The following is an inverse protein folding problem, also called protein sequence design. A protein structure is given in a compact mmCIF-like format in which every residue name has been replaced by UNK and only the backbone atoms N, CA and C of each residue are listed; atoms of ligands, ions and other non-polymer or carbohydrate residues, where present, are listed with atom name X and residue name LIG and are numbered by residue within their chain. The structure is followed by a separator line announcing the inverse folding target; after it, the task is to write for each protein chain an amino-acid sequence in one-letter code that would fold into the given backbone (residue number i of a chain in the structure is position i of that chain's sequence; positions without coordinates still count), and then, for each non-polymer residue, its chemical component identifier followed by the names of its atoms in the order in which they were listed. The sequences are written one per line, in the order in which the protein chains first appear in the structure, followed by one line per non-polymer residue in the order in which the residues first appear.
data_IF_123028221098
#
_entry.id   IF_123028221098
#
_cell.length_a   1.000
_cell.length_b   1.000
_cell.length_c   1.000
_cell.angle_alpha   90.00
_cell.angle_beta   90.00
_cell.angle_gamma   90.00
#
_symmetry.space_group_name_H-M   'P 1'
#
loop_
_entity.id
_entity.type
_entity.pdbx_description
1 polymer ?
#
# COMPACT_ATOMS: atom_id res chain seq x y z
N UNK A 1 -29.12 70.35 -33.17
CA UNK A 1 -29.05 70.15 -32.08
C UNK A 1 -29.49 68.66 -31.37
N UNK A 2 -29.41 68.43 -30.14
CA UNK A 2 -29.83 66.88 -29.67
C UNK A 2 -31.34 67.00 -29.39
N UNK A 3 -31.70 66.19 -28.88
CA UNK A 3 -32.20 65.21 -27.66
C UNK A 3 -32.13 64.10 -27.87
N UNK A 4 -32.60 62.54 -26.64
CA UNK A 4 -32.03 62.87 -25.75
C UNK A 4 -32.22 61.42 -24.85
N UNK A 5 -31.98 61.35 -23.83
CA UNK A 5 -32.05 60.56 -22.74
C UNK A 5 -33.13 59.04 -22.89
N UNK A 6 -33.24 57.19 -22.76
CA UNK A 6 -32.66 57.24 -21.66
C UNK A 6 -32.51 55.52 -21.85
N UNK A 7 -32.08 54.60 -20.87
CA UNK A 7 -31.65 53.92 -19.92
C UNK A 7 -30.35 52.66 -20.09
N UNK A 8 -30.00 52.20 -19.05
CA UNK A 8 -29.93 52.32 -17.66
C UNK A 8 -30.38 50.63 -17.03
N UNK A 9 -29.34 50.02 -16.57
CA UNK A 9 -29.50 48.96 -15.83
C UNK A 9 -28.25 48.00 -16.24
N UNK A 10 -27.69 47.56 -15.26
CA UNK A 10 -26.27 46.88 -15.86
C UNK A 10 -26.59 45.08 -14.95
N UNK A 11 -25.65 44.34 -15.34
CA UNK A 11 -25.75 43.09 -14.96
C UNK A 11 -24.59 43.09 -13.96
N UNK A 12 -25.15 41.92 -13.04
CA UNK A 12 -24.41 41.28 -11.52
C UNK A 12 -23.37 40.99 -11.67
N UNK A 13 -21.92 41.72 -11.13
CA UNK A 13 -20.72 41.27 -11.61
C UNK A 13 -20.74 39.48 -10.98
N UNK A 14 -20.00 38.86 -11.30
CA UNK A 14 -19.55 37.48 -10.16
C UNK A 14 -19.10 37.69 -9.76
N UNK A 15 -18.87 37.09 -8.39
CA UNK A 15 -17.57 37.19 -7.48
C UNK A 15 -16.58 36.15 -7.75
N UNK A 16 -15.34 36.74 -7.95
CA UNK A 16 -14.30 36.19 -8.31
C UNK A 16 -13.83 35.24 -7.19
N UNK A 17 -12.70 34.08 -7.80
CA UNK A 17 -12.60 32.95 -6.94
C UNK A 17 -11.77 33.42 -5.45
N UNK A 18 -11.88 32.63 -4.87
CA UNK A 18 -11.39 32.99 -3.52
C UNK A 18 -9.69 33.49 -3.16
N UNK A 19 -9.41 34.47 -3.23
CA UNK A 19 -7.92 34.69 -3.15
C UNK A 19 -8.35 34.80 -1.52
N UNK A 20 -7.34 33.42 -1.07
CA UNK A 20 -6.75 33.09 0.31
C UNK A 20 -5.87 34.50 0.64
N UNK A 21 -6.78 35.57 1.66
CA UNK A 21 -5.58 36.27 2.11
C UNK A 21 -4.70 35.75 2.97
N UNK A 22 -3.56 36.32 3.12
CA UNK A 22 -2.01 35.83 4.09
C UNK A 22 -2.93 35.82 5.54
N UNK A 23 -2.62 34.68 6.46
CA UNK A 23 -3.02 34.61 7.72
C UNK A 23 -1.81 34.88 8.30
N UNK A 24 -2.32 36.04 9.32
CA UNK A 24 -1.48 36.62 9.77
C UNK A 24 -0.91 36.00 11.11
N UNK A 25 0.46 35.98 11.23
CA UNK A 25 1.13 35.29 12.42
C UNK A 25 0.43 35.40 13.50
N UNK A 26 0.22 34.73 14.63
CA UNK A 26 -0.26 34.47 15.86
C UNK A 26 -1.73 34.08 16.27
N UNK A 27 -2.31 33.76 15.18
CA UNK A 27 -3.55 33.12 15.80
C UNK A 27 -3.65 32.03 16.11
N UNK A 28 -3.73 31.06 17.46
CA UNK A 28 -4.04 30.27 17.52
C UNK A 28 -5.24 29.53 17.61
N UNK A 29 -5.49 28.56 16.72
CA UNK A 29 -6.52 27.50 16.04
C UNK A 29 -6.29 26.92 17.23
N UNK A 30 -7.56 26.37 17.92
CA UNK A 30 -7.45 24.72 18.96
C UNK A 30 -7.17 23.74 17.94
N UNK A 31 -6.62 23.32 18.49
CA UNK A 31 -6.25 21.38 18.01
C UNK A 31 -7.66 20.60 17.68
N UNK A 32 -7.53 20.24 16.19
CA UNK A 32 -8.94 20.09 15.35
C UNK A 32 -9.36 18.74 15.92
N UNK A 33 -10.47 18.39 16.00
CA UNK A 33 -10.63 17.33 17.37
C UNK A 33 -9.84 15.68 16.64
N UNK A 34 -10.27 15.45 15.64
CA UNK A 34 -9.67 14.37 14.44
C UNK A 34 -8.06 14.31 15.44
N UNK A 35 -7.33 15.60 15.18
CA UNK A 35 -5.77 15.18 15.98
C UNK A 35 -5.78 15.09 17.38
N UNK A 36 -6.51 15.36 17.92
CA UNK A 36 -6.46 14.54 19.27
C UNK A 36 -6.91 13.26 19.47
N UNK A 37 -7.98 13.02 18.79
CA UNK A 37 -8.77 11.61 18.78
C UNK A 37 -7.23 10.34 18.20
N UNK A 38 -6.58 11.10 16.80
CA UNK A 38 -5.50 10.50 16.75
C UNK A 38 -4.34 10.02 17.47
N UNK A 39 -4.17 11.07 18.06
CA UNK A 39 -3.03 10.47 19.27
C UNK A 39 -3.66 10.05 20.38
N UNK A 40 -4.94 10.24 21.09
CA UNK A 40 -5.38 8.81 22.13
C UNK A 40 -5.36 7.68 21.36
N UNK A 41 -5.91 7.08 20.49
CA UNK A 41 -5.41 6.43 19.70
C UNK A 41 -4.30 5.48 19.90
N UNK A 42 -2.94 6.26 19.23
CA UNK A 42 -1.91 6.29 18.82
C UNK A 42 -0.83 5.54 20.14
N UNK A 43 -1.78 6.86 21.33
CA UNK A 43 -0.74 6.17 23.00
C UNK A 43 -1.85 4.96 23.49
N UNK A 44 -2.97 4.80 22.63
CA UNK A 44 -3.51 3.63 23.64
C UNK A 44 -2.90 2.36 22.88
N UNK A 45 -2.76 2.44 21.34
CA UNK A 45 -2.13 1.13 20.27
C UNK A 45 -0.72 0.93 20.93
N UNK A 46 0.10 2.27 21.42
CA UNK A 46 1.90 2.38 21.93
C UNK A 46 1.37 1.21 23.06
N UNK A 47 0.72 1.81 23.94
CA UNK A 47 0.51 1.39 25.36
C UNK A 47 0.18 -0.55 25.62
N UNK A 48 -0.84 -0.83 24.29
CA UNK A 48 -0.97 -1.75 24.55
C UNK A 48 -0.37 -3.13 23.70
N UNK A 49 0.49 -2.56 22.99
CA UNK A 49 1.99 -2.82 22.62
C UNK A 49 3.32 -3.46 23.61
N UNK A 50 3.17 -2.46 24.60
CA UNK A 50 4.18 -2.92 26.03
C UNK A 50 3.41 -3.76 26.21
N UNK A 51 2.24 -3.42 26.68
CA UNK A 51 1.22 -4.37 27.79
C UNK A 51 1.66 -5.70 27.60
N UNK A 52 1.38 -6.42 25.96
CA UNK A 52 1.25 -7.38 25.10
C UNK A 52 2.71 -8.13 25.53
N UNK A 53 3.82 -6.94 25.93
CA UNK A 53 5.18 -7.71 25.22
C UNK A 53 5.43 -8.48 24.19
N UNK A 54 5.39 -7.91 23.17
CA UNK A 54 5.53 -8.34 21.76
C UNK A 54 6.33 -9.33 21.82
N UNK A 55 7.93 -8.70 22.18
CA UNK A 55 8.68 -9.65 22.60
C UNK A 55 8.51 -11.31 23.44
N UNK A 56 7.91 -11.38 24.27
CA UNK A 56 7.33 -12.58 25.02
C UNK A 56 6.55 -13.69 24.32
N UNK A 57 5.69 -13.18 23.08
CA UNK A 57 5.28 -13.98 21.46
C UNK A 57 6.28 -14.73 21.57
N UNK A 58 5.91 -16.04 20.73
CA UNK A 58 6.63 -16.89 20.53
C UNK A 58 7.32 -16.97 18.73
N UNK A 59 8.25 -15.16 18.91
CA UNK A 59 8.23 -14.98 17.52
C UNK A 59 8.86 -16.08 16.38
N UNK A 60 8.54 -16.01 14.94
CA UNK A 60 9.35 -16.53 14.07
C UNK A 60 10.90 -15.96 13.82
N UNK A 61 12.15 -17.00 13.96
CA UNK A 61 12.94 -16.19 13.75
C UNK A 61 13.59 -16.84 12.41
N UNK A 62 14.33 -15.25 11.51
CA UNK A 62 15.09 -15.92 10.31
C UNK A 62 16.13 -16.48 10.40
N UNK A 63 16.37 -17.99 10.37
CA UNK A 63 16.96 -19.13 10.49
C UNK A 63 18.05 -19.45 9.56
N UNK A 64 18.35 -17.88 8.22
CA UNK A 64 18.90 -17.96 7.09
C UNK A 64 20.15 -16.86 7.82
N UNK A 65 21.56 -17.29 8.17
CA UNK A 65 22.25 -15.85 8.60
C UNK A 65 22.51 -15.32 7.23
N UNK A 66 21.98 -15.72 6.08
CA UNK A 66 22.75 -14.93 4.57
C UNK A 66 21.39 -14.07 4.70
N UNK A 67 20.31 -14.19 4.91
CA UNK A 67 19.27 -13.87 4.98
C UNK A 67 19.10 -12.52 5.97
N UNK A 68 19.40 -12.98 6.91
CA UNK A 68 19.38 -12.45 8.34
C UNK A 68 19.92 -11.45 8.43
N UNK A 69 21.24 -11.62 7.40
CA UNK A 69 22.37 -10.25 7.04
C UNK A 69 21.95 -8.85 6.15
N UNK A 70 21.33 -9.40 5.64
CA UNK A 70 20.24 -8.38 4.46
C UNK A 70 19.47 -7.92 5.21
N UNK A 71 18.72 -8.36 6.21
CA UNK A 71 17.48 -7.97 6.69
C UNK A 71 17.44 -6.78 7.25
N UNK A 72 18.77 -7.36 7.95
CA UNK A 72 19.37 -6.20 8.91
C UNK A 72 20.69 -5.13 8.50
N UNK A 73 21.03 -4.92 6.96
CA UNK A 73 21.14 -4.05 6.40
C UNK A 73 20.75 -3.40 6.27
N UNK A 74 20.11 -1.91 6.94
CA UNK A 74 19.34 -1.06 7.13
C UNK A 74 19.51 -0.16 6.01
N UNK A 75 19.07 0.17 4.48
CA UNK A 75 19.25 1.41 4.07
C UNK A 75 18.94 2.70 4.51
N UNK A 76 19.84 3.55 4.09
CA UNK A 76 19.90 4.76 4.68
C UNK A 76 18.47 5.47 4.53
N UNK A 77 17.98 6.29 5.32
CA UNK A 77 16.54 7.24 5.41
C UNK A 77 16.73 8.79 5.20
N UNK A 78 18.02 9.00 6.56
CA UNK A 78 18.32 10.15 6.66
C UNK A 78 18.89 10.85 5.72
N UNK A 79 18.65 11.84 5.29
CA UNK A 79 18.70 13.10 3.83
C UNK A 79 20.29 14.21 4.37
N UNK A 80 20.13 14.10 5.69
CA UNK A 80 20.75 15.22 6.50
C UNK A 80 22.10 14.34 6.98
N UNK A 81 23.48 14.87 6.92
CA UNK A 81 24.55 14.30 7.57
C UNK A 81 24.26 14.64 9.16
N UNK A 82 24.88 13.71 10.37
CA UNK A 82 24.22 13.79 11.62
C UNK A 82 24.88 15.18 12.40
N UNK A 83 24.43 16.33 12.87
CA UNK A 83 25.36 16.95 14.11
C UNK A 83 26.63 16.67 14.23
N UNK A 84 27.68 17.51 14.39
CA UNK A 84 29.02 17.32 14.58
C UNK A 84 28.85 16.87 16.06
N UNK A 85 28.26 17.35 16.86
CA UNK A 85 28.42 17.74 18.57
C UNK A 85 27.40 16.35 19.24
N UNK A 86 27.05 15.58 18.33
CA UNK A 86 26.11 14.07 19.20
C UNK A 86 27.39 13.25 19.73
N UNK A 87 26.98 12.82 20.84
CA UNK A 87 27.66 11.89 21.48
C UNK A 87 27.36 10.86 20.79
N UNK A 88 28.70 10.07 20.32
CA UNK A 88 28.48 8.78 19.51
C UNK A 88 28.12 7.74 20.12
N UNK A 89 26.90 7.45 19.98
CA UNK A 89 26.47 5.79 20.70
C UNK A 89 26.98 4.75 18.80
N UNK A 90 28.01 4.36 19.57
CA UNK A 90 28.80 3.25 19.12
C UNK A 90 28.10 1.99 19.27
N UNK A 91 26.97 1.81 18.51
CA UNK A 91 26.40 0.57 17.80
C UNK A 91 27.22 0.37 16.90
N UNK A 92 27.78 -1.07 17.19
CA UNK A 92 29.44 -1.73 16.51
C UNK A 92 29.13 -1.81 15.34
N UNK A 93 29.42 -0.74 14.47
CA UNK A 93 29.08 -1.15 12.46
C UNK A 93 30.35 -2.14 12.43
N UNK A 94 29.83 -3.22 12.27
CA UNK A 94 30.96 -3.79 11.83
C UNK A 94 30.63 -3.77 10.11
N UNK A 95 31.40 -3.22 9.81
CA UNK A 95 31.85 -3.09 8.71
C UNK A 95 32.85 -4.54 8.36
N UNK A 96 32.15 -5.71 7.85
CA UNK A 96 32.54 -6.90 7.22
C UNK A 96 32.84 -6.73 5.96
N UNK A 97 34.68 -6.96 5.41
CA UNK A 97 35.36 -6.00 4.30
C UNK A 97 35.24 -7.00 2.57
N UNK A 98 33.73 -7.74 3.19
CA UNK A 98 33.30 -8.59 1.92
C UNK A 98 32.89 -7.54 0.46
N UNK A 99 32.24 -8.55 0.08
CA UNK A 99 31.96 -8.06 -1.42
C UNK A 99 30.37 -7.17 -0.62
N UNK A 100 30.38 -5.25 -1.12
CA UNK A 100 29.26 -4.85 -0.62
C UNK A 100 27.96 -5.73 -0.28
N UNK A 101 27.56 -5.90 0.23
CA UNK A 101 26.12 -6.64 1.23
C UNK A 101 24.74 -5.36 0.29
N UNK A 102 24.03 -6.14 -0.08
CA UNK A 102 22.50 -5.55 -0.61
C UNK A 102 21.97 -4.72 0.62
N UNK A 103 21.64 -4.04 0.90
CA UNK A 103 20.75 -3.03 2.16
C UNK A 103 19.40 -3.58 1.77
N UNK A 104 18.46 -3.60 2.95
CA UNK A 104 17.26 -4.25 3.22
C UNK A 104 16.35 -3.76 1.76
N UNK A 105 16.38 -2.52 1.56
CA UNK A 105 15.87 -2.07 0.25
C UNK A 105 14.77 -2.67 -0.55
N UNK A 106 14.82 -3.81 -0.86
CA UNK A 106 14.14 -4.71 -1.68
C UNK A 106 13.05 -5.31 -0.91
N UNK A 107 13.66 -5.64 -0.10
CA UNK A 107 12.86 -6.33 1.34
C UNK A 107 11.74 -5.49 1.65
N UNK A 108 12.14 -4.17 2.19
CA UNK A 108 11.36 -3.24 2.94
C UNK A 108 10.17 -2.94 1.70
N UNK A 109 10.66 -2.75 0.65
CA UNK A 109 9.12 -2.71 -0.53
C UNK A 109 8.18 -3.78 -0.54
N UNK A 110 8.49 -5.64 -0.77
CA UNK A 110 7.83 -6.53 -0.40
C UNK A 110 7.12 -7.00 0.63
N UNK A 111 7.75 -6.16 1.96
CA UNK A 111 7.06 -6.18 3.08
C UNK A 111 6.27 -4.96 3.65
N UNK A 112 6.54 -4.12 2.89
CA UNK A 112 4.95 -3.21 2.65
C UNK A 112 4.07 -3.89 1.82
N UNK A 113 4.18 -4.78 0.67
CA UNK A 113 2.95 -5.16 -0.16
C UNK A 113 2.38 -6.33 0.83
N UNK A 114 3.73 -7.20 1.91
CA UNK A 114 3.30 -8.22 2.06
C UNK A 114 2.45 -7.62 3.40
N UNK A 115 2.78 -6.72 4.14
CA UNK A 115 2.31 -6.25 5.30
C UNK A 115 0.99 -5.38 4.93
N UNK A 116 0.86 -4.97 4.18
CA UNK A 116 -0.14 -4.26 3.03
C UNK A 116 -1.45 -5.60 2.68
N UNK A 117 -0.99 -6.82 2.85
CA UNK A 117 -2.49 -7.46 2.40
C UNK A 117 -2.23 -8.51 3.89
N UNK A 118 -1.38 -8.80 5.02
CA UNK A 118 -1.39 -10.03 5.88
C UNK A 118 -2.25 -9.05 6.87
N UNK A 119 -2.31 -7.85 7.31
CA UNK A 119 -3.33 -6.98 7.92
C UNK A 119 -4.28 -7.05 8.24
N UNK A 120 -4.54 -6.32 6.87
CA UNK A 120 -5.92 -6.68 6.57
C UNK A 120 -6.70 -7.82 6.39
N UNK A 121 -6.15 -9.04 5.84
CA UNK A 121 -6.88 -10.32 6.50
C UNK A 121 -6.79 -11.03 7.50
N UNK A 122 -5.89 -10.57 8.76
CA UNK A 122 -5.94 -10.63 10.23
C UNK A 122 -7.05 -10.23 10.78
N UNK A 123 -6.95 -8.99 10.47
CA UNK A 123 -7.95 -8.13 11.06
C UNK A 123 -9.21 -8.44 9.87
N UNK A 124 -9.83 -8.93 9.21
CA UNK A 124 -11.50 -8.98 8.67
C UNK A 124 -12.51 -9.32 9.82
N UNK A 125 -12.02 -10.37 10.66
CA UNK A 125 -13.04 -11.09 11.26
C UNK A 125 -13.05 -9.71 12.41
N UNK A 126 -12.43 -8.92 12.62
CA UNK A 126 -12.89 -7.79 13.99
C UNK A 126 -13.86 -6.55 12.87
N UNK A 127 -13.87 -6.37 11.64
CA UNK A 127 -14.62 -5.25 11.07
C UNK A 127 -15.90 -5.60 11.01
N UNK A 128 -16.43 -4.56 12.10
CA UNK A 128 -18.00 -3.97 11.89
C UNK A 128 -18.90 -3.90 10.94
N UNK A 129 -17.84 -3.76 9.83
CA UNK A 129 -18.36 -2.76 8.63
C UNK A 129 -16.99 -2.39 7.99
N UNK A 130 -17.02 -1.94 6.45
CA UNK A 130 -15.77 -1.54 6.23
C UNK A 130 -14.83 -0.22 6.31
N UNK A 131 -15.70 0.72 7.44
CA UNK A 131 -14.92 2.00 7.67
C UNK A 131 -14.48 1.88 8.80
N UNK A 132 -14.99 0.90 9.68
CA UNK A 132 -14.22 0.41 10.80
C UNK A 132 -12.99 -0.42 10.29
N UNK A 133 -13.35 -0.99 8.91
CA UNK A 133 -11.90 -2.20 8.78
C UNK A 133 -10.99 -1.22 8.19
N UNK A 134 -11.26 -0.46 7.56
CA UNK A 134 -10.22 0.23 6.50
C UNK A 134 -9.54 1.07 7.50
N UNK A 135 -10.13 1.92 8.78
CA UNK A 135 -9.86 2.53 9.32
C UNK A 135 -8.73 1.96 10.65
N UNK A 136 -9.22 0.62 10.79
CA UNK A 136 -8.53 -0.14 11.84
C UNK A 136 -7.27 -0.64 11.24
N UNK A 137 -7.14 -0.77 9.47
CA UNK A 137 -5.85 -1.89 9.03
C UNK A 137 -4.87 -0.35 8.85
N UNK A 138 -5.06 0.62 8.55
CA UNK A 138 -4.51 2.16 8.63
C UNK A 138 -4.21 2.32 9.43
N UNK A 139 -4.21 2.04 10.70
CA UNK A 139 -4.13 2.53 11.69
C UNK A 139 -2.89 1.33 12.12
N UNK A 140 -3.34 0.15 12.12
CA UNK A 140 -2.38 -1.12 12.20
C UNK A 140 -0.96 -1.33 11.98
N UNK A 141 -1.22 -0.81 9.84
CA UNK A 141 -0.27 -0.71 8.84
C UNK A 141 0.82 0.90 9.24
N UNK A 142 1.01 1.55 10.38
CA UNK A 142 1.60 2.85 10.22
C UNK A 142 3.13 2.81 10.99
N UNK A 143 3.49 3.50 10.45
CA UNK A 143 5.14 3.09 10.39
C UNK A 143 5.62 3.47 11.98
N UNK A 144 5.00 4.41 12.99
CA UNK A 144 4.95 4.46 13.92
C UNK A 144 5.10 3.27 14.98
N UNK A 145 3.47 2.33 14.94
CA UNK A 145 3.30 0.98 15.20
C UNK A 145 4.43 0.34 14.62
N UNK A 146 4.85 0.04 13.56
CA UNK A 146 5.86 -0.95 13.33
C UNK A 146 7.03 -0.73 14.01
N UNK A 147 7.09 0.72 14.25
CA UNK A 147 8.57 0.62 14.71
C UNK A 147 8.27 0.28 16.26
N UNK A 148 7.09 0.77 16.85
CA UNK A 148 7.24 -0.17 18.56
C UNK A 148 7.26 -1.61 18.03
N UNK A 149 6.63 -2.34 17.45
CA UNK A 149 7.12 -4.21 17.15
C UNK A 149 8.74 -4.53 17.34
N UNK A 150 9.75 -3.18 16.25
CA UNK A 150 11.01 -3.64 16.74
C UNK A 150 11.59 -3.34 17.50
N UNK A 151 11.16 -2.32 18.55
CA UNK A 151 11.42 -2.27 19.80
C UNK A 151 11.28 -3.53 20.66
N UNK A 152 9.66 -3.51 20.88
CA UNK A 152 9.55 -4.86 21.78
C UNK A 152 10.09 -6.48 21.37
N UNK A 153 10.43 -6.32 20.34
CA UNK A 153 10.86 -8.00 19.68
C UNK A 153 12.65 -7.93 19.79
N UNK A 154 13.21 -6.91 20.16
CA UNK A 154 14.24 -6.91 20.46
C UNK A 154 15.54 -6.97 19.19
N UNK A 155 14.38 -6.37 18.14
CA UNK A 155 15.37 -6.52 16.78
C UNK A 155 16.33 -5.43 16.60
N UNK A 156 16.41 -4.62 17.21
CA UNK A 156 17.39 -3.57 17.72
C UNK A 156 18.73 -3.84 18.18
N UNK A 157 18.43 -5.22 18.89
CA UNK A 157 20.07 -5.93 19.49
C UNK A 157 20.39 -6.61 18.69
N UNK A 158 19.79 -7.26 17.10
CA UNK A 158 20.39 -8.28 16.53
C UNK A 158 22.10 -7.75 16.06
N UNK A 159 22.83 -8.73 15.80
CA UNK A 159 24.36 -8.85 15.75
C UNK A 159 24.86 -8.31 14.32
N UNK A 160 23.76 -8.34 13.25
CA UNK A 160 23.83 -7.57 11.97
C UNK A 160 23.38 -6.35 11.70
N UNK A 161 22.78 -5.91 12.58
CA UNK A 161 22.36 -4.38 12.44
C UNK A 161 23.43 -3.66 12.16
N UNK A 162 23.26 -3.30 10.72
CA UNK A 162 23.70 -1.97 10.34
C UNK A 162 22.96 -0.42 9.75
N UNK A 163 22.93 0.43 9.73
CA UNK A 163 22.36 1.32 9.89
C UNK A 163 23.48 2.55 9.49
N UNK A 164 22.70 3.53 8.80
CA UNK A 164 23.42 4.79 8.51
C UNK A 164 23.96 5.99 9.78
N UNK A 165 25.05 6.50 9.39
CA UNK A 165 25.01 7.04 10.72
C UNK A 165 24.58 8.86 10.91
N UNK A 166 23.35 9.01 10.05
CA UNK A 166 22.67 9.79 10.05
C UNK A 166 21.09 9.28 10.81
N UNK A 167 20.66 8.19 10.51
CA UNK A 167 19.73 7.33 10.43
C UNK A 167 19.95 6.74 12.11
N UNK A 168 20.82 6.46 12.98
CA UNK A 168 21.50 6.01 14.11
C UNK A 168 21.60 7.56 15.07
N UNK A 169 22.02 8.68 14.56
CA UNK A 169 21.67 9.81 15.09
C UNK A 169 20.17 10.29 15.32
N UNK A 170 20.07 9.96 13.86
CA UNK A 170 17.84 10.35 14.19
C UNK A 170 17.24 9.30 15.30
N UNK A 171 17.34 8.46 15.39
CA UNK A 171 16.98 7.50 16.28
C UNK A 171 17.68 8.13 17.78
N UNK A 172 18.87 8.48 18.13
CA UNK A 172 18.80 9.06 19.02
C UNK A 172 19.04 10.30 19.84
N UNK A 173 17.93 10.86 19.05
CA UNK A 173 17.27 12.11 19.08
C UNK A 173 15.65 11.63 19.11
N UNK A 174 15.22 10.35 19.12
CA UNK A 174 14.04 10.01 19.51
C UNK A 174 13.59 9.39 20.13
N UNK A 175 12.59 10.45 21.23
CA UNK A 175 12.07 9.20 22.45
C UNK A 175 10.94 8.43 21.94
N UNK A 176 11.02 7.46 22.30
CA UNK A 176 10.06 6.84 21.79
C UNK A 176 8.44 6.78 23.03
N UNK A 177 8.59 7.89 24.23
CA UNK A 177 7.74 7.35 25.08
C UNK A 177 7.02 9.11 24.11
N UNK A 178 7.58 9.71 23.32
CA UNK A 178 6.65 10.87 22.91
C UNK A 178 6.23 9.89 21.17
N UNK A 179 4.96 10.73 21.10
CA UNK A 179 3.90 10.57 20.04
C UNK A 179 4.31 11.51 18.69
N UNK A 180 6.30 11.72 18.26
CA UNK A 180 6.72 11.85 17.04
C UNK A 180 6.43 10.75 16.33
N UNK A 181 6.61 11.25 15.01
CA UNK A 181 7.10 9.91 13.95
C UNK A 181 8.17 9.53 14.50
N UNK A 182 8.32 7.99 14.11
CA UNK A 182 9.64 7.31 14.61
C UNK A 182 10.48 7.36 13.52
N UNK A 183 11.65 7.09 13.69
CA UNK A 183 13.26 6.95 12.46
C UNK A 183 12.40 5.87 11.41
N UNK A 184 12.31 6.47 10.19
CA UNK A 184 11.77 5.44 9.09
C UNK A 184 12.44 4.32 8.87
N UNK A 185 13.69 4.14 9.17
CA UNK A 185 14.10 3.00 9.06
C UNK A 185 14.18 1.91 9.54
N UNK A 186 13.62 2.08 11.11
CA UNK A 186 12.88 1.43 11.67
C UNK A 186 11.52 0.46 11.39
N UNK A 187 10.88 1.10 11.08
CA UNK A 187 9.46 0.61 10.31
C UNK A 187 10.12 -0.17 8.82
N UNK A 188 10.65 0.76 8.32
CA UNK A 188 11.42 -0.16 7.25
C UNK A 188 12.71 -1.74 6.94
N UNK A 189 12.94 -1.65 8.67
CA UNK A 189 13.12 -3.00 9.09
C UNK A 189 11.93 -3.92 9.66
N UNK A 190 11.10 -3.66 10.27
CA UNK A 190 10.15 -4.19 10.52
C UNK A 190 9.40 -4.63 9.17
N UNK A 191 9.35 -4.53 7.95
CA UNK A 191 8.73 -4.57 6.86
C UNK A 191 9.59 -5.85 6.17
N UNK A 192 11.10 -5.09 6.09
CA UNK A 192 12.05 -6.29 5.73
C UNK A 192 11.94 -7.52 6.49
N UNK A 193 11.91 -7.48 7.76
CA UNK A 193 11.95 -8.62 8.57
C UNK A 193 10.57 -9.69 8.63
N UNK A 194 9.19 -8.76 8.15
CA UNK A 194 7.98 -9.44 7.85
C UNK A 194 8.20 -10.01 6.21
N UNK A 195 8.79 -9.99 5.26
CA UNK A 195 9.29 -10.70 4.14
C UNK A 195 10.18 -11.99 4.10
N UNK A 196 10.86 -11.22 5.04
CA UNK A 196 12.03 -12.56 5.84
C UNK A 196 11.61 -13.25 6.03
N UNK A 197 10.43 -13.18 7.15
CA UNK A 197 9.87 -14.57 7.91
C UNK A 197 8.55 -15.02 6.52
N UNK A 198 8.74 -14.14 5.92
CA UNK A 198 7.64 -15.35 4.52
C UNK A 198 8.48 -15.97 3.85
N UNK A 199 9.74 -15.73 3.42
CA UNK A 199 10.81 -16.15 2.84
C UNK A 199 11.56 -17.64 3.53
N UNK A 200 11.56 -17.19 4.69
CA UNK A 200 12.30 -18.54 5.43
C UNK A 200 11.33 -19.37 6.32
N UNK A 201 10.24 -18.92 6.51
CA UNK A 201 8.88 -20.06 7.02
C UNK A 201 7.41 -20.02 6.07
N UNK A 202 7.22 -19.33 4.98
CA UNK A 202 5.97 -19.14 4.45
C UNK A 202 5.43 -18.26 5.43
N UNK A 203 3.90 -18.38 4.43
CA UNK A 203 2.89 -16.90 5.30
C UNK A 203 2.22 -16.83 6.50
N UNK A 204 2.25 -18.56 7.01
CA UNK A 204 1.02 -18.97 7.49
C UNK A 204 2.06 -18.69 9.17
N UNK A 205 3.77 -18.67 9.11
CA UNK A 205 4.12 -18.38 10.54
C UNK A 205 4.11 -16.48 10.43
N UNK A 206 3.62 -15.76 9.80
CA UNK A 206 3.91 -14.56 10.14
C UNK A 206 2.24 -14.18 9.87
N UNK A 207 1.30 -14.87 9.81
CA UNK A 207 -0.37 -14.71 10.01
C UNK A 207 -0.31 -15.09 11.16
N UNK A 208 0.24 -16.54 11.98
CA UNK A 208 0.29 -17.47 13.27
C UNK A 208 0.66 -16.58 14.48
N UNK A 209 1.83 -15.62 13.81
CA UNK A 209 2.10 -14.31 14.86
C UNK A 209 1.50 -13.13 14.53
N UNK A 210 0.80 -12.46 13.87
CA UNK A 210 0.05 -11.37 13.72
C UNK A 210 -1.28 -11.95 14.41
N UNK A 211 -1.94 -12.90 14.13
CA UNK A 211 -3.34 -13.12 14.99
C UNK A 211 -3.20 -12.86 16.82
N UNK A 212 -2.62 -13.08 17.49
CA UNK A 212 -2.86 -12.87 18.52
C UNK A 212 -2.12 -11.29 18.75
N UNK A 213 -1.09 -10.45 18.33
CA UNK A 213 -1.32 -9.05 17.85
C UNK A 213 -1.91 -8.60 17.83
N UNK A 214 -2.91 -8.60 16.87
CA UNK A 214 -4.16 -8.16 16.05
C UNK A 214 -5.74 -8.32 16.79
N UNK A 215 -5.39 -9.52 17.81
CA UNK A 215 -6.43 -9.89 18.54
C UNK A 215 -6.59 -8.83 19.61
N UNK A 216 -5.49 -8.27 20.08
CA UNK A 216 -5.38 -7.62 21.51
C UNK A 216 -5.04 -5.83 20.81
N UNK A 217 -4.87 -5.41 19.28
CA UNK A 217 -4.56 -4.37 19.36
C UNK A 217 -6.35 -3.39 18.04
N UNK A 218 -6.85 -4.69 18.10
CA UNK A 218 -8.07 -4.25 17.40
C UNK A 218 -9.15 -3.13 17.90
N UNK A 219 -9.50 -3.53 19.23
CA UNK A 219 -10.05 -2.36 19.60
C UNK A 219 -9.47 -1.29 20.38
N UNK A 220 -7.88 -0.72 20.87
CA UNK A 220 -7.07 0.37 20.53
C UNK A 220 -7.30 0.83 19.18
N UNK A 221 -7.16 0.21 17.99
CA UNK A 221 -7.51 0.93 16.80
C UNK A 221 -8.67 1.43 16.51
N UNK A 222 -9.43 0.63 17.14
CA UNK A 222 -11.43 1.22 16.68
C UNK A 222 -11.68 1.99 17.64
N UNK A 223 -11.00 2.33 18.80
CA UNK A 223 -11.64 2.89 19.81
C UNK A 223 -12.45 4.01 19.87
N UNK A 224 -12.85 4.90 19.03
CA UNK A 224 -14.03 5.96 18.55
C UNK A 224 -14.49 5.79 17.21
N UNK A 225 -14.32 5.00 16.43
CA UNK A 225 -14.70 4.84 14.94
C UNK A 225 -16.00 4.38 14.59
N UNK A 226 -16.63 3.56 15.42
CA UNK A 226 -17.76 3.17 15.32
C UNK A 226 -19.07 4.45 15.41
N UNK A 227 -19.75 4.74 13.87
CA UNK A 227 -21.01 5.34 13.41
C UNK A 227 -22.04 4.81 14.55
N UNK A 228 -23.03 6.27 15.20
CA UNK A 228 -23.63 5.83 16.06
C UNK A 228 -24.70 5.03 15.29
N UNK A 229 -25.56 4.23 16.07
CA UNK A 229 -26.58 2.97 15.66
C UNK A 229 -27.28 3.90 14.51
N UNK A 230 -28.19 3.19 13.43
CA UNK A 230 -29.15 3.95 12.52
C UNK A 230 -28.31 4.45 11.28
N UNK A 231 -27.05 4.94 11.51
CA UNK A 231 -26.69 5.40 10.25
C UNK A 231 -26.07 4.18 9.12
N UNK A 232 -26.47 3.92 8.39
CA UNK A 232 -25.99 3.42 7.09
C UNK A 232 -24.52 3.18 7.24
N UNK A 233 -23.42 2.17 6.92
CA UNK A 233 -22.14 2.50 6.15
C UNK A 233 -22.02 3.22 5.13
N UNK A 234 -21.09 4.65 5.23
CA UNK A 234 -20.86 5.16 4.23
C UNK A 234 -20.34 4.86 2.95
N UNK A 235 -21.23 4.75 1.56
CA UNK A 235 -20.74 3.98 0.48
C UNK A 235 -19.46 4.58 0.37
N UNK A 236 -18.67 3.33 0.37
CA UNK A 236 -17.07 3.71 0.39
C UNK A 236 -16.76 4.57 -1.10
N UNK A 237 -16.03 5.37 -1.25
CA UNK A 237 -15.22 5.70 -2.44
C UNK A 237 -14.86 4.57 -3.07
N UNK A 238 -15.23 4.32 -4.29
CA UNK A 238 -14.70 3.32 -5.61
C UNK A 238 -12.59 3.57 -5.09
N UNK A 239 -11.86 2.43 -5.24
CA UNK A 239 -10.80 2.57 -5.21
C UNK A 239 -10.37 3.96 -6.23
N UNK A 240 -9.65 4.66 -4.67
CA UNK A 240 -8.88 5.72 -5.27
C UNK A 240 -7.62 5.99 -5.36
N UNK A 241 -7.00 4.94 -6.36
CA UNK A 241 -5.70 4.66 -6.80
C UNK A 241 -4.80 6.64 -6.96
N UNK A 242 -4.25 6.16 -5.94
CA UNK A 242 -2.97 7.63 -6.08
C UNK A 242 -2.67 8.22 -7.25
N UNK A 243 -2.99 9.19 -7.67
CA UNK A 243 -2.42 9.87 -9.22
C UNK A 243 -0.87 9.53 -9.37
N UNK A 244 -0.57 8.70 -10.33
CA UNK A 244 0.14 8.07 -11.13
C UNK A 244 1.15 9.31 -11.66
N UNK A 245 1.75 10.08 -10.85
CA UNK A 245 2.24 10.99 -11.72
C UNK A 245 3.82 11.25 -12.14
N UNK A 246 4.37 9.98 -13.52
CA UNK A 246 4.54 10.95 -14.38
C UNK A 246 4.62 11.37 -15.55
N UNK A 247 5.25 12.28 -16.46
CA UNK A 247 4.71 12.64 -17.32
C UNK A 247 4.05 11.34 -18.78
N UNK A 248 4.57 10.33 -19.07
CA UNK A 248 4.05 9.45 -19.97
C UNK A 248 3.10 8.55 -19.88
N UNK A 249 2.19 8.94 -18.65
CA UNK A 249 1.13 7.60 -18.39
C UNK A 249 0.35 7.33 -19.76
N UNK A 250 -0.21 8.19 -21.07
CA UNK A 250 -1.62 7.36 -21.39
C UNK A 250 -0.97 6.33 -22.60
N UNK A 251 0.43 6.61 -23.13
CA UNK A 251 1.24 5.41 -23.95
C UNK A 251 1.33 4.56 -23.26
N UNK A 252 1.79 4.46 -22.01
CA UNK A 252 2.33 3.22 -21.35
C UNK A 252 0.58 2.64 -21.04
N UNK A 253 -0.06 3.04 -20.38
CA UNK A 253 -1.48 2.91 -20.19
C UNK A 253 -1.95 1.56 -20.93
N UNK A 254 -1.55 2.40 -22.49
CA UNK A 254 -2.55 1.96 -23.52
C UNK A 254 -1.26 0.84 -24.02
N UNK A 255 -0.21 0.73 -23.76
CA UNK A 255 0.33 -0.29 -24.12
C UNK A 255 0.68 -1.50 -23.51
N UNK A 256 -0.02 -1.42 -22.35
CA UNK A 256 -0.21 -2.20 -21.60
C UNK A 256 -1.41 -3.18 -21.50
N UNK A 257 -2.70 -2.33 -21.43
CA UNK A 257 -3.74 -2.67 -22.22
C UNK A 257 -3.70 -2.91 -23.49
N UNK A 258 -3.16 -3.35 -24.45
CA UNK A 258 -2.70 -3.52 -25.82
C UNK A 258 -1.72 -5.06 -25.34
N UNK A 259 -1.01 -4.88 -24.64
CA UNK A 259 -0.52 -6.50 -24.34
C UNK A 259 -1.40 -7.29 -23.70
N UNK A 260 -2.28 -7.05 -22.90
CA UNK A 260 -3.13 -7.65 -21.97
C UNK A 260 -4.37 -7.87 -22.99
N UNK A 261 -4.66 -7.60 -24.20
CA UNK A 261 -5.58 -7.74 -25.10
C UNK A 261 -4.67 -8.66 -25.89
N UNK A 262 -4.04 -8.58 -26.56
CA UNK A 262 -2.94 -9.87 -27.33
C UNK A 262 -3.32 -10.83 -25.93
N UNK A 263 -2.94 -11.02 -25.12
CA UNK A 263 -2.63 -12.13 -24.16
C UNK A 263 -3.93 -12.55 -23.69
N UNK A 264 -5.06 -12.22 -23.68
CA UNK A 264 -6.51 -12.34 -23.35
C UNK A 264 -6.82 -14.29 -22.93
N UNK A 265 -6.18 -14.59 -23.65
CA UNK A 265 -6.23 -16.19 -23.46
C UNK A 265 -5.85 -17.06 -22.61
N UNK A 266 -4.71 -16.43 -22.32
CA UNK A 266 -3.80 -16.41 -20.95
C UNK A 266 -3.92 -16.34 -19.70
N UNK A 267 -4.07 -14.90 -19.95
CA UNK A 267 -4.98 -14.45 -18.50
C UNK A 267 -6.13 -15.01 -18.30
N UNK A 268 -7.07 -14.99 -19.33
CA UNK A 268 -8.42 -15.88 -19.14
C UNK A 268 -7.74 -17.42 -18.19
N UNK A 269 -7.31 -17.74 -18.79
CA UNK A 269 -6.38 -19.35 -18.81
C UNK A 269 -5.89 -19.71 -17.06
N UNK A 270 -5.42 -18.32 -16.77
CA UNK A 270 -4.37 -18.55 -15.61
C UNK A 270 -5.82 -18.12 -14.16
N UNK A 271 -6.05 -16.58 -14.44
CA UNK A 271 -7.23 -16.19 -13.76
C UNK A 271 -8.33 -16.94 -13.57
N UNK A 272 -8.69 -18.68 -13.61
CA UNK A 272 -9.58 -19.54 -13.20
C UNK A 272 -10.34 -19.34 -12.13
N UNK A 273 -9.00 -19.48 -11.44
CA UNK A 273 -9.03 -19.20 -9.49
C UNK A 273 -10.08 -18.27 -9.64
N UNK A 274 -9.99 -16.88 -9.94
CA UNK A 274 -11.14 -15.68 -10.23
C UNK A 274 -12.29 -15.83 -9.77
N UNK A 275 -12.45 -16.51 -11.36
CA UNK A 275 -13.90 -16.44 -11.77
C UNK A 275 -14.64 -18.06 -10.99
N UNK A 276 -13.70 -18.79 -10.39
CA UNK A 276 -14.10 -19.95 -9.48
C UNK A 276 -14.93 -19.50 -8.31
N UNK A 277 -13.87 -18.31 -8.18
CA UNK A 277 -14.26 -17.88 -6.53
C UNK A 277 -15.66 -16.91 -6.44
N UNK A 278 -15.52 -15.94 -7.66
CA UNK A 278 -17.20 -15.21 -8.00
C UNK A 278 -18.19 -16.36 -8.25
N UNK A 279 -17.65 -17.40 -9.27
CA UNK A 279 -18.90 -17.87 -9.53
C UNK A 279 -20.41 -18.42 -8.16
N UNK A 280 -19.50 -18.57 -6.79
CA UNK A 280 -20.14 -18.89 -5.45
C UNK A 280 -20.73 -18.07 -4.88
N UNK A 281 -20.59 -16.39 -5.21
CA UNK A 281 -21.68 -15.19 -5.05
C UNK A 281 -23.11 -14.71 -5.79
N UNK A 282 -23.20 -14.06 -5.09
CA UNK A 282 -23.98 -13.17 -5.69
C UNK A 282 -23.69 -12.32 -6.75
N UNK A 283 -24.05 -11.75 -7.79
CA UNK A 283 -23.96 -10.57 -8.63
C UNK A 283 -23.27 -9.54 -7.96
N UNK A 284 -22.58 -8.70 -8.50
CA UNK A 284 -21.43 -7.75 -8.26
C UNK A 284 -22.26 -6.68 -8.30
N UNK A 285 -23.10 -5.88 -7.76
CA UNK A 285 -23.87 -4.91 -7.31
C UNK A 285 -23.01 -3.59 -7.07
N UNK A 286 -23.92 -2.61 -7.60
CA UNK A 286 -23.42 -0.94 -7.31
C UNK A 286 -24.25 0.08 -7.19
N UNK A 287 -24.40 0.89 -5.81
CA UNK A 287 -25.24 1.74 -5.72
C UNK A 287 -25.53 2.66 -6.72
N UNK A 288 -26.61 3.46 -6.97
CA UNK A 288 -26.45 4.68 -7.62
C UNK A 288 -25.43 5.83 -7.85
N UNK A 289 -24.68 6.15 -6.54
CA UNK A 289 -23.37 6.76 -6.56
C UNK A 289 -22.31 6.15 -7.30
N UNK A 290 -22.57 4.72 -8.13
CA UNK A 290 -21.35 3.57 -8.85
C UNK A 290 -20.36 3.05 -8.27
N UNK A 291 -20.89 2.75 -6.60
CA UNK A 291 -19.42 2.25 -5.56
C UNK A 291 -20.37 0.89 -5.28
N UNK A 292 -19.48 0.24 -4.69
CA UNK A 292 -19.89 -1.43 -4.77
C UNK A 292 -20.94 -1.40 -3.19
N UNK A 293 -21.72 -1.77 -3.35
CA UNK A 293 -22.49 -2.35 -2.40
C UNK A 293 -21.92 -2.82 -0.97
N UNK A 294 -22.18 -3.01 0.50
CA UNK A 294 -21.37 -3.43 1.48
C UNK A 294 -20.61 -4.35 1.75
N UNK A 295 -21.69 -5.70 1.10
CA UNK A 295 -21.46 -7.42 1.19
C UNK A 295 -20.04 -7.43 0.08
N UNK A 296 -20.07 -6.55 -1.05
CA UNK A 296 -18.53 -6.74 -1.65
C UNK A 296 -17.57 -5.49 -1.32
N UNK A 297 -18.14 -4.75 -1.23
CA UNK A 297 -17.19 -3.89 -0.52
C UNK A 297 -15.72 -4.05 0.71
N UNK A 298 -15.97 -5.05 1.84
CA UNK A 298 -15.82 -5.19 2.53
C UNK A 298 -14.86 -6.25 1.72
N UNK A 299 -14.54 -6.76 0.92
CA UNK A 299 -13.05 -7.61 0.53
C UNK A 299 -12.36 -6.64 -0.27
N UNK A 300 -12.51 -5.65 -0.66
CA UNK A 300 -11.47 -4.78 -1.79
C UNK A 300 -10.76 -4.56 -0.66
N UNK A 301 -10.16 -4.32 0.23
CA UNK A 301 -8.82 -3.88 1.26
C UNK A 301 -8.16 -5.05 1.31
N UNK A 302 -8.46 -6.17 1.59
CA UNK A 302 -7.79 -7.21 1.29
C UNK A 302 -7.48 -7.31 0.11
N UNK A 303 -8.15 -7.86 -0.99
CA UNK A 303 -7.89 -8.15 -2.05
C UNK A 303 -7.11 -6.86 -3.12
N UNK A 304 -6.89 -5.92 -2.56
CA UNK A 304 -6.00 -4.45 -2.54
C UNK A 304 -4.66 -5.15 -2.78
N UNK A 305 -4.38 -5.65 -0.87
CA UNK A 305 -3.39 -5.88 -0.41
C UNK A 305 -2.27 -7.25 -1.11
N UNK A 306 -3.55 -7.94 -1.64
CA UNK A 306 -2.90 -9.79 -2.05
C UNK A 306 -2.71 -9.62 -3.70
N UNK A 307 -3.25 -8.61 -4.61
CA UNK A 307 -2.68 -8.45 -5.28
C UNK A 307 -1.65 -7.40 -6.11
N UNK A 308 -1.72 -6.66 -5.30
CA UNK A 308 0.05 -6.06 -5.16
C UNK A 308 0.90 -6.79 -4.22
N UNK A 309 0.86 -7.64 -3.26
CA UNK A 309 1.60 -8.90 -2.68
C UNK A 309 2.14 -9.59 -3.99
N UNK A 310 0.98 -9.90 -4.35
CA UNK A 310 1.11 -10.87 -6.33
C UNK A 310 1.63 -10.34 -6.96
N UNK A 311 1.70 -9.09 -7.56
CA UNK A 311 2.54 -8.14 -8.13
C UNK A 311 3.88 -8.18 -7.93
N UNK A 312 4.26 -8.25 -6.31
CA UNK A 312 5.84 -8.49 -6.36
C UNK A 312 6.36 -9.88 -6.40
N UNK A 313 5.29 -10.69 -5.66
CA UNK A 313 5.55 -12.18 -5.85
C UNK A 313 6.25 -12.45 -7.25
N UNK A 314 5.16 -12.11 -7.73
CA UNK A 314 5.25 -12.54 -9.57
C UNK A 314 6.45 -11.99 -10.48
N UNK A 315 7.07 -10.94 -9.80
CA UNK A 315 7.90 -9.85 -10.33
C UNK A 315 9.01 -10.68 -10.23
N UNK A 316 9.58 -11.52 -9.08
CA UNK A 316 10.33 -12.23 -8.29
C UNK A 316 10.91 -13.54 -8.50
N UNK A 317 9.46 -13.92 -8.72
CA UNK A 317 9.47 -15.32 -8.90
C UNK A 317 10.33 -16.08 -9.88
N UNK A 318 10.64 -15.84 -10.78
CA UNK A 318 11.82 -16.52 -11.97
C UNK A 318 13.22 -15.29 -11.64
N UNK A 319 13.50 -14.39 -10.74
CA UNK A 319 14.25 -13.09 -10.43
C UNK A 319 14.76 -13.13 -9.09
N UNK A 320 15.03 -14.59 -8.89
CA UNK A 320 15.12 -14.14 -6.99
C UNK A 320 16.30 -14.38 -6.78
N UNK A 321 17.20 -13.92 -7.52
CA UNK A 321 18.74 -13.36 -7.60
C UNK A 321 18.67 -11.85 -7.42
N UNK A 322 17.66 -10.84 -7.32
CA UNK A 322 17.35 -9.62 -7.21
C UNK A 322 16.97 -9.32 -6.01
N UNK A 323 16.78 -9.70 -4.96
CA UNK A 323 16.67 -10.17 -3.48
C UNK A 323 18.26 -9.78 -3.44
N UNK A 324 19.05 -10.23 -4.16
CA UNK A 324 20.53 -10.19 -3.55
C UNK A 324 21.50 -8.89 -4.20
N UNK A 325 20.39 -7.88 -4.99
CA UNK A 325 20.92 -6.98 -5.58
C UNK A 325 21.42 -5.99 -5.05
N UNK A 326 22.14 -4.92 -5.17
CA UNK A 326 22.93 -3.55 -4.57
C UNK A 326 22.05 -2.89 -5.13
N UNK A 327 21.70 -2.69 -6.46
CA UNK A 327 20.92 -1.76 -7.10
C UNK A 327 20.08 -0.96 -7.19
N UNK A 328 19.66 -0.25 -6.06
CA UNK A 328 18.58 0.43 -5.52
C UNK A 328 17.62 0.84 -6.51
N UNK A 329 17.30 1.06 -8.24
CA UNK A 329 17.06 1.63 -8.73
C UNK A 329 15.80 0.32 -9.54
N UNK A 330 16.39 -0.85 -8.90
CA UNK A 330 15.59 -1.78 -9.23
C UNK A 330 14.05 -1.60 -8.25
N UNK A 331 14.23 -1.04 -6.87
CA UNK A 331 13.00 -0.65 -6.69
C UNK A 331 12.03 -0.01 -6.88
N UNK A 332 12.45 1.56 -7.63
CA UNK A 332 11.98 2.13 -8.06
C UNK A 332 11.49 1.65 -9.78
N UNK A 333 12.20 0.73 -10.17
CA UNK A 333 11.32 -0.25 -11.26
C UNK A 333 10.15 -0.88 -11.07
N UNK A 334 10.35 -1.56 -9.77
CA UNK A 334 9.00 -2.82 -9.53
C UNK A 334 8.06 -1.78 -8.76
N UNK A 335 8.50 -0.60 -8.23
CA UNK A 335 7.28 0.37 -7.70
C UNK A 335 6.56 0.97 -8.81
N UNK A 336 7.03 1.47 -10.18
CA UNK A 336 6.65 1.93 -11.52
C UNK A 336 5.28 0.68 -11.89
N UNK A 337 6.13 -0.19 -12.15
CA UNK A 337 5.53 -1.46 -12.83
C UNK A 337 4.28 -1.42 -11.71
N UNK A 338 4.56 -2.06 -10.68
CA UNK A 338 3.48 -1.73 -9.78
C UNK A 338 2.33 -0.45 -9.99
N UNK A 339 2.69 0.48 -9.80
CA UNK A 339 1.75 1.78 -10.06
C UNK A 339 0.82 1.52 -11.69
N UNK A 340 1.75 1.19 -12.58
CA UNK A 340 1.34 1.39 -14.05
C UNK A 340 0.17 0.14 -14.09
N UNK A 341 0.44 -0.76 -13.48
CA UNK A 341 -0.46 -2.27 -13.43
C UNK A 341 -2.07 -1.75 -11.79
N UNK A 342 -1.92 -1.31 -11.61
CA UNK A 342 -2.82 -0.88 -10.40
C UNK A 342 -3.52 0.52 -10.99
N UNK A 343 -3.11 1.15 -12.11
CA UNK A 343 -4.07 1.95 -12.83
C UNK A 343 -5.65 1.45 -13.11
N UNK A 344 -6.57 1.99 -12.86
CA UNK A 344 -8.00 1.56 -13.22
C UNK A 344 -8.29 1.16 -14.34
N UNK A 345 -7.65 2.22 -15.83
CA UNK A 345 -7.87 1.55 -17.14
C UNK A 345 -7.02 -0.04 -17.46
N UNK A 346 -5.77 -0.36 -16.92
CA UNK A 346 -4.75 -1.46 -16.52
C UNK A 346 -6.05 -2.42 -16.14
N UNK A 347 -5.99 -1.86 -14.50
CA UNK A 347 -6.94 -3.25 -13.74
C UNK A 347 -8.52 -3.26 -14.81
N UNK A 348 -9.04 -2.15 -15.73
CA UNK A 348 -10.32 -2.89 -16.14
C UNK A 348 -10.34 -4.05 -17.12
N UNK A 349 -8.98 -3.72 -18.26
CA UNK A 349 -8.69 -4.47 -18.95
C UNK A 349 -8.03 -5.68 -18.54
N UNK A 350 -7.64 -6.22 -17.16
CA UNK A 350 -7.35 -7.26 -17.05
C UNK A 350 -8.61 -7.75 -16.34
N UNK A 351 -10.01 -7.36 -15.84
CA UNK A 351 -11.01 -7.73 -15.38
C UNK A 351 -12.28 -8.02 -16.71
N UNK A 352 -11.92 -7.61 -18.05
CA UNK A 352 -12.55 -7.84 -19.33
C UNK A 352 -11.66 -8.96 -19.97
N UNK A 353 -10.46 -9.27 -19.94
CA UNK A 353 -9.63 -10.66 -20.35
C UNK A 353 -10.08 -11.32 -19.54
N UNK A 354 -10.37 -11.36 -18.70
CA UNK A 354 -10.74 -12.39 -17.83
C UNK A 354 -12.38 -12.91 -17.31
N UNK A 355 -13.15 -12.19 -18.11
CA UNK A 355 -14.60 -11.76 -18.44
C UNK A 355 -15.28 -11.85 -17.07
N UNK A 356 -14.78 -10.92 -15.97
CA UNK A 356 -15.39 -10.66 -15.11
C UNK A 356 -17.24 -10.17 -15.21
N UNK A 357 -17.26 -9.61 -16.04
CA UNK A 357 -18.09 -8.67 -16.77
C UNK A 357 -19.63 -9.28 -16.27
N UNK A 358 -19.35 -10.61 -16.85
CA UNK A 358 -20.55 -11.52 -16.71
C UNK A 358 -21.23 -11.79 -14.86
N UNK A 359 -20.48 -11.15 -14.49
CA UNK A 359 -20.55 -11.30 -12.83
C UNK A 359 -21.02 -10.20 -12.18
N UNK A 360 -21.33 -9.15 -12.91
CA UNK A 360 -21.70 -8.12 -12.67
C UNK A 360 -23.12 -7.44 -12.93
N UNK A 361 -24.34 -7.42 -11.70
CA UNK A 361 -25.81 -7.18 -12.17
C UNK A 361 -26.26 -6.53 -13.34
N UNK A 362 -27.08 -6.77 -14.19
CA UNK A 362 -27.42 -6.45 -15.22
C UNK A 362 -27.63 -4.97 -15.13
N UNK A 363 -28.35 -4.38 -14.12
CA UNK A 363 -28.50 -3.17 -13.90
C UNK A 363 -27.27 -2.61 -14.34
N UNK A 364 -26.46 -2.89 -14.26
CA UNK A 364 -24.27 -2.16 -14.34
C UNK A 364 -23.54 -2.30 -15.47
N UNK A 365 -24.64 -3.00 -15.99
CA UNK A 365 -23.09 -3.82 -17.68
C UNK A 365 -22.57 -2.64 -18.20
N UNK A 366 -22.73 -1.43 -18.21
CA UNK A 366 -22.28 -0.04 -18.95
C UNK A 366 -21.44 0.46 -18.10
N UNK A 367 -20.44 -0.47 -17.61
CA UNK A 367 -19.56 -0.17 -15.78
C UNK A 367 -18.33 0.61 -16.72
N UNK A 368 -17.75 1.74 -16.13
CA UNK A 368 -16.65 2.51 -16.43
C UNK A 368 -15.62 1.81 -15.89
N UNK A 369 -14.35 1.92 -16.68
CA UNK A 369 -13.11 1.68 -16.07
C UNK A 369 -13.06 1.27 -14.01
N UNK A 370 -13.29 2.37 -13.78
CA UNK A 370 -13.53 2.14 -12.26
C UNK A 370 -14.26 1.18 -11.63
N UNK A 371 -15.67 0.81 -12.58
CA UNK A 371 -16.69 -0.14 -12.51
C UNK A 371 -15.84 -1.54 -12.36
N UNK A 372 -14.80 -1.81 -13.14
CA UNK A 372 -14.33 -3.19 -13.62
C UNK A 372 -13.14 -3.10 -12.38
N UNK A 373 -12.35 -2.25 -12.44
CA UNK A 373 -11.17 -2.09 -11.82
C UNK A 373 -11.57 -2.33 -10.34
N UNK A 374 -12.48 -2.40 -9.69
CA UNK A 374 -13.28 -2.55 -8.76
C UNK A 374 -13.45 -4.35 -8.41
N UNK A 375 -14.18 -4.20 -9.64
CA UNK A 375 -14.52 -5.80 -10.01
C UNK A 375 -13.75 -7.11 -10.20
N UNK A 376 -12.30 -6.42 -10.35
CA UNK A 376 -11.28 -7.08 -10.54
C UNK A 376 -10.94 -7.25 -9.05
N UNK A 377 -10.56 -5.93 -8.34
CA UNK A 377 -9.91 -6.28 -6.95
C UNK A 377 -10.81 -7.39 -6.01
N UNK A 378 -12.23 -6.81 -6.28
CA UNK A 378 -13.76 -8.43 -5.60
C UNK A 378 -12.95 -9.42 -6.08
N UNK A 379 -13.29 -9.71 -6.87
CA UNK A 379 -12.77 -11.01 -7.14
C UNK A 379 -11.83 -12.16 -6.26
N UNK A 380 -10.66 -11.25 -6.44
CA UNK A 380 -9.59 -11.05 -5.69
C UNK A 380 -9.82 -11.09 -4.18
N UNK A 381 -10.34 -10.58 -3.85
CA UNK A 381 -10.95 -10.42 -2.45
C UNK A 381 -11.93 -11.23 -1.70
N UNK A 382 -12.30 -12.21 -3.19
CA UNK A 382 -13.28 -13.09 -2.83
C UNK A 382 -12.21 -14.80 -2.91
N UNK A 383 -11.39 -14.83 -3.48
CA UNK A 383 -10.36 -15.73 -4.02
C UNK A 383 -9.79 -15.78 -2.46
N UNK A 384 -9.25 -14.63 -1.43
CA UNK A 384 -8.60 -14.51 -0.25
C UNK A 384 -9.26 -15.54 0.36
N UNK A 385 -10.94 -15.41 0.41
CA UNK A 385 -11.47 -15.90 1.36
C UNK A 385 -12.08 -17.55 0.94
N UNK A 386 -12.12 -18.08 -0.25
CA UNK A 386 -12.46 -19.20 -0.85
C UNK A 386 -11.16 -19.90 -0.99
N UNK A 387 -9.64 -19.91 -0.44
CA UNK A 387 -8.55 -20.19 -0.87
C UNK A 387 -8.14 -21.08 0.62
N UNK A 388 -8.33 -22.40 0.74
CA UNK A 388 -7.69 -23.14 1.42
C UNK A 388 -5.85 -22.88 0.85
N UNK A 389 -5.42 -22.56 1.49
CA UNK A 389 -3.51 -22.04 1.37
C UNK A 389 -3.01 -21.97 -0.18
N UNK A 390 -4.20 -22.28 -1.21
CA UNK A 390 -3.57 -22.05 -2.66
C UNK A 390 -3.64 -20.59 -3.09
N UNK A 391 -2.87 -19.62 -2.19
CA UNK A 391 -3.00 -18.53 -2.67
C UNK A 391 -1.38 -17.73 -3.96
N UNK A 392 -0.87 -19.23 -4.29
CA UNK A 392 -0.25 -18.65 -5.30
C UNK A 392 -1.07 -19.02 -6.40
N UNK A 393 -1.54 -19.31 -6.74
CA UNK A 393 -3.00 -19.28 -7.80
C UNK A 393 -3.14 -18.00 -8.98
N UNK A 394 -2.90 -17.03 -8.45
CA UNK A 394 -2.43 -15.72 -9.08
C UNK A 394 -1.31 -15.62 -9.95
N UNK A 395 0.12 -16.02 -9.47
CA UNK A 395 1.39 -15.75 -9.71
C UNK A 395 1.11 -15.61 -11.15
N UNK A 396 0.87 -17.19 -12.09
CA UNK A 396 1.43 -17.31 -13.47
C UNK A 396 0.59 -15.59 -14.33
N UNK A 397 -0.83 -15.56 -13.32
CA UNK A 397 -1.35 -14.54 -14.29
C UNK A 397 -0.82 -13.60 -14.09
N UNK A 398 -0.41 -12.64 -13.06
CA UNK A 398 0.10 -11.49 -12.30
C UNK A 398 1.84 -11.45 -13.19
N UNK A 399 2.58 -12.52 -13.11
CA UNK A 399 3.37 -12.88 -13.63
C UNK A 399 3.79 -12.34 -15.36
N UNK A 400 2.71 -12.90 -16.00
CA UNK A 400 2.50 -12.66 -17.61
C UNK A 400 2.47 -10.68 -17.59
N UNK A 401 1.40 -10.36 -16.80
CA UNK A 401 1.18 -8.97 -16.67
C UNK A 401 1.91 -8.48 -16.28
N UNK A 402 3.21 -8.49 -15.61
CA UNK A 402 3.83 -7.53 -14.54
C UNK A 402 5.11 -8.13 -15.58
N UNK A 403 5.38 -8.86 -16.61
CA UNK A 403 6.73 -8.85 -17.69
C UNK A 403 5.95 -7.52 -18.87
N UNK A 404 4.83 -7.58 -19.28
CA UNK A 404 4.55 -6.91 -20.41
C UNK A 404 4.18 -5.27 -19.71
N UNK A 405 3.98 -5.45 -18.59
CA UNK A 405 4.40 -3.94 -17.37
C UNK A 405 5.93 -3.22 -17.61
N UNK A 406 7.00 -4.37 -17.09
CA UNK A 406 8.10 -4.00 -17.27
C UNK A 406 8.60 -3.52 -18.76
N UNK A 407 8.38 -4.55 -19.21
CA UNK A 407 8.88 -4.22 -20.85
C UNK A 407 8.06 -2.89 -21.80
N UNK A 408 7.01 -2.09 -21.21
CA UNK A 408 6.94 -0.70 -21.44
C UNK A 408 7.56 0.03 -21.08
N UNK A 409 7.47 -0.53 -19.43
CA UNK A 409 8.00 0.41 -18.72
C UNK A 409 9.86 0.97 -19.22
N UNK A 410 10.38 -0.51 -19.71
CA UNK A 410 11.56 -0.07 -20.36
C UNK A 410 11.97 0.44 -21.52
N UNK A 411 11.14 0.14 -22.47
CA UNK A 411 10.93 0.81 -23.84
C UNK A 411 10.26 2.54 -23.72
N UNK A 412 9.47 2.87 -22.73
CA UNK A 412 9.37 4.35 -21.91
C UNK A 412 10.39 5.31 -21.88
N UNK A 413 11.74 4.63 -21.42
CA UNK A 413 12.74 5.36 -20.32
C UNK A 413 13.54 5.12 -21.52
N UNK A 414 13.86 4.17 -22.57
CA UNK A 414 14.63 3.82 -24.01
C UNK A 414 14.23 4.84 -24.64
N UNK A 415 13.27 5.69 -24.94
CA UNK A 415 12.58 6.34 -25.82
C UNK A 415 11.50 7.22 -25.98
N UNK A 416 12.12 8.24 -24.77
CA UNK A 416 10.93 9.11 -24.14
C UNK A 416 10.38 10.34 -24.91
N UNK A 417 11.54 10.60 -26.61
CA UNK A 417 10.64 11.52 -27.20
C UNK A 417 9.45 11.26 -27.68
N UNK A 418 9.27 9.50 -28.19
CA UNK A 418 8.13 9.18 -28.89
C UNK A 418 6.88 8.98 -27.65
N UNK A 419 7.25 8.94 -26.60
CA UNK A 419 6.06 8.77 -25.41
C UNK A 419 5.35 10.33 -25.58
N UNK A 420 6.00 11.46 -25.31
CA UNK A 420 5.82 13.21 -25.59
C UNK A 420 4.52 13.22 -26.69
N UNK A 421 5.28 12.76 -28.12
CA UNK A 421 4.71 12.85 -29.21
C UNK A 421 3.12 13.13 -29.66
N UNK A 422 2.71 11.81 -28.70
CA UNK A 422 1.52 11.59 -28.92
C UNK A 422 0.13 12.53 -28.63
N UNK A 423 0.93 13.75 -27.49
CA UNK A 423 0.14 14.78 -26.55
C UNK A 423 0.02 16.10 -27.49
N UNK A 424 0.66 15.90 -28.57
CA UNK A 424 0.63 17.20 -29.56
C UNK A 424 -0.33 16.87 -30.56
N UNK A 425 -1.60 16.57 -30.24
CA UNK A 425 -2.32 16.69 -31.36
C UNK A 425 -4.14 16.45 -31.16
N UNK A 426 -4.94 16.83 -30.16
CA UNK A 426 -6.00 17.62 -30.16
C UNK A 426 -6.26 18.78 -30.23
#
# INVERSE_FOLDING_TARGET
MPPTRRNGKGKPDQPAPNQRRPELPGQYHPPNTRSIQDRDSVQMLQQTIYRLKIGELRQPVITSPRLERIIFNCHPTAVQQPPPDLPWVTVEMRLDEGPRLPTNKIYEFGGDALLGYVIPRVAQRFGQNRSHFDDMTRRLQRNFIMAHFVIEMELLSNRFLQVSPGDLAYYSNWNADHLLEAPKWIANLFESWALGIWLNHGLQALIAWLVPVVTALHHPATAKAIPAPGRSPPNAPLLSLQEYNPGHRPACENALTDFIYKNRQEIWGFGKCLRKALSKVQYIEFGADGKLISQHADTITVGTGLFKFNIFSGWIKERMDVLLSTKTSLVIHIHDITRLIMTEPVLAHIAYALGLDIYVSSQHHEGTFTTMANVLICAVGYFDRECDDSLFDLEPMLELVVEGAAEVIRHANEHPVMYDIQNTRV
#
